data_IF_262168831863
#
_entry.id   IF_262168831863
#
_cell.length_a   1.000
_cell.length_b   1.000
_cell.length_c   1.000
_cell.angle_alpha   90.00
_cell.angle_beta   90.00
_cell.angle_gamma   90.00
#
_symmetry.space_group_name_H-M   'P 1'
#
loop_
_entity.id
_entity.type
_entity.pdbx_description
1 polymer ?
#
# COMPACT_ATOMS: atom_id res chain seq x y z
N UNK A 1 41.43 57.17 -21.00
CA UNK A 1 41.75 55.99 -20.65
C UNK A 1 40.66 54.97 -20.30
N UNK A 2 39.51 55.05 -20.72
CA UNK A 2 38.20 54.65 -20.04
C UNK A 2 37.23 54.24 -20.95
N UNK A 3 37.54 53.01 -22.04
CA UNK A 3 37.33 52.68 -22.57
C UNK A 3 37.36 50.78 -23.22
N UNK A 4 37.43 50.23 -22.06
CA UNK A 4 37.53 48.81 -22.04
C UNK A 4 36.82 47.96 -21.30
N UNK A 5 36.12 48.71 -20.19
CA UNK A 5 35.81 48.00 -19.01
C UNK A 5 33.92 47.51 -18.91
N UNK A 6 32.89 47.80 -20.08
CA UNK A 6 31.89 47.82 -20.03
C UNK A 6 31.37 46.20 -20.61
N UNK A 7 32.29 45.90 -21.43
CA UNK A 7 32.01 44.23 -22.82
C UNK A 7 31.97 43.18 -21.32
N UNK A 8 32.92 43.19 -19.96
CA UNK A 8 33.05 42.08 -19.38
C UNK A 8 31.89 41.89 -18.58
N UNK A 9 31.27 42.93 -17.63
CA UNK A 9 30.16 42.75 -16.85
C UNK A 9 29.19 42.13 -17.75
N UNK A 10 28.55 42.29 -18.89
CA UNK A 10 27.64 41.73 -19.69
C UNK A 10 27.61 39.91 -19.68
N UNK A 11 28.97 39.21 -19.56
CA UNK A 11 29.21 37.78 -19.80
C UNK A 11 28.84 36.99 -18.49
N UNK A 12 29.70 38.29 -17.36
CA UNK A 12 29.43 37.56 -15.87
C UNK A 12 28.41 37.60 -15.32
N UNK A 13 27.15 38.46 -15.29
CA UNK A 13 26.08 37.70 -14.96
C UNK A 13 24.84 36.43 -15.49
N UNK A 14 25.40 36.26 -16.32
CA UNK A 14 24.46 34.88 -17.51
C UNK A 14 25.10 34.06 -17.20
N UNK A 15 26.57 33.78 -16.65
CA UNK A 15 27.38 32.55 -15.94
C UNK A 15 26.82 32.59 -14.42
N UNK A 16 26.76 33.83 -14.07
CA UNK A 16 25.94 33.73 -12.34
C UNK A 16 24.60 32.98 -12.45
N UNK A 17 23.80 33.35 -13.19
CA UNK A 17 22.50 33.24 -13.32
C UNK A 17 22.23 30.95 -13.86
N UNK A 18 23.40 31.15 -14.99
CA UNK A 18 23.59 29.91 -15.27
C UNK A 18 24.05 28.44 -14.01
N UNK A 19 24.53 29.32 -12.95
CA UNK A 19 25.20 28.52 -11.67
C UNK A 19 23.63 28.06 -11.07
N UNK A 20 23.05 29.20 -10.63
CA UNK A 20 22.09 29.63 -9.70
C UNK A 20 20.86 28.59 -10.66
N UNK A 21 20.64 28.94 -11.34
CA UNK A 21 19.21 27.98 -12.24
C UNK A 21 19.41 26.35 -11.96
N UNK A 22 21.20 25.58 -12.01
CA UNK A 22 21.53 24.75 -12.33
C UNK A 22 21.61 24.00 -10.61
N UNK A 23 21.90 24.83 -9.76
CA UNK A 23 20.93 24.76 -7.99
C UNK A 23 19.91 24.19 -7.98
N UNK A 24 19.24 25.35 -8.48
CA UNK A 24 17.92 25.29 -8.06
C UNK A 24 17.09 24.13 -8.90
N UNK A 25 17.22 23.81 -10.03
CA UNK A 25 17.11 22.56 -10.78
C UNK A 25 17.19 21.23 -10.22
N UNK A 26 18.67 21.31 -9.31
CA UNK A 26 18.65 19.89 -8.41
C UNK A 26 17.79 20.17 -7.13
N UNK A 27 17.61 20.83 -6.57
CA UNK A 27 17.01 21.10 -5.59
C UNK A 27 15.52 20.66 -5.95
N UNK A 28 14.87 21.03 -6.98
CA UNK A 28 13.11 20.72 -7.38
C UNK A 28 13.41 19.27 -7.78
N UNK A 29 14.03 18.54 -8.44
CA UNK A 29 14.94 17.38 -8.62
C UNK A 29 14.23 16.27 -7.26
N UNK A 30 15.26 16.84 -6.06
CA UNK A 30 14.74 16.17 -4.87
C UNK A 30 13.62 16.33 -4.17
N UNK A 31 12.83 17.29 -4.74
CA UNK A 31 12.04 17.76 -3.90
C UNK A 31 10.55 16.77 -4.66
N UNK A 32 10.84 16.76 -6.07
CA UNK A 32 9.84 15.76 -6.89
C UNK A 32 10.15 14.36 -6.46
N UNK A 33 11.28 14.29 -6.39
CA UNK A 33 11.36 12.47 -6.25
C UNK A 33 10.63 12.27 -4.44
N UNK A 34 11.14 13.15 -3.67
CA UNK A 34 10.90 12.93 -2.31
C UNK A 34 9.13 13.09 -2.12
N UNK A 35 8.55 13.74 -2.92
CA UNK A 35 7.39 14.01 -3.05
C UNK A 35 6.56 12.29 -3.63
N UNK A 36 6.84 12.18 -4.49
CA UNK A 36 6.65 10.66 -5.30
C UNK A 36 6.96 9.69 -4.28
N UNK A 37 8.18 9.08 -3.58
CA UNK A 37 8.12 8.67 -2.71
C UNK A 37 7.23 8.25 -1.63
N UNK A 38 7.05 9.62 -1.36
CA UNK A 38 6.48 9.97 0.15
C UNK A 38 4.76 9.59 -0.38
N UNK A 39 4.16 9.80 -1.46
CA UNK A 39 2.65 10.11 -1.92
C UNK A 39 2.64 8.22 -2.05
N UNK A 40 4.21 7.66 -3.01
CA UNK A 40 4.06 5.95 -2.97
C UNK A 40 3.45 5.23 -1.52
N UNK A 41 4.31 5.76 -0.22
CA UNK A 41 4.30 5.06 0.98
C UNK A 41 3.04 5.70 1.66
N UNK A 42 2.38 6.56 1.54
CA UNK A 42 1.20 7.01 2.50
C UNK A 42 0.08 6.04 1.66
N UNK A 43 0.34 5.86 0.12
CA UNK A 43 -0.96 5.18 -0.38
C UNK A 43 -0.75 3.57 -0.04
N UNK A 44 0.17 2.60 0.05
CA UNK A 44 0.70 1.53 0.47
C UNK A 44 0.22 1.39 1.81
N UNK A 45 -0.05 2.23 3.18
CA UNK A 45 0.20 2.59 4.15
C UNK A 45 -1.54 2.76 4.14
N UNK A 46 -2.24 3.49 3.31
CA UNK A 46 -3.67 3.33 3.65
C UNK A 46 -4.30 2.22 3.10
N UNK A 47 -3.90 1.35 1.85
CA UNK A 47 -4.14 0.27 1.20
C UNK A 47 -4.23 -0.66 2.42
N UNK A 48 -2.97 -0.99 2.92
CA UNK A 48 -2.65 -2.11 4.27
C UNK A 48 -3.58 -1.93 5.52
N UNK A 49 -4.07 -0.73 5.67
CA UNK A 49 -4.57 -0.42 6.59
C UNK A 49 -6.36 -0.69 6.46
N UNK A 50 -6.55 -0.78 5.42
CA UNK A 50 -8.12 -0.98 4.80
C UNK A 50 -8.16 -2.25 4.29
N UNK A 51 -7.24 -3.45 4.32
CA UNK A 51 -7.15 -4.65 4.20
C UNK A 51 -6.86 -5.09 5.44
N UNK A 52 -6.51 -4.97 6.42
CA UNK A 52 -6.65 -5.39 7.76
C UNK A 52 -7.55 -5.21 8.44
N UNK A 53 -8.20 -3.86 8.29
CA UNK A 53 -10.09 -3.79 8.86
C UNK A 53 -10.40 -4.79 7.92
N UNK A 54 -10.79 -4.68 7.00
CA UNK A 54 -11.36 -6.05 6.20
C UNK A 54 -11.08 -7.46 6.46
N UNK A 55 -9.51 -7.51 6.72
CA UNK A 55 -9.62 -9.08 7.26
C UNK A 55 -10.17 -9.73 8.87
N UNK A 56 -9.93 -8.31 9.72
CA UNK A 56 -10.86 -8.51 10.95
C UNK A 56 -12.20 -8.88 10.73
N UNK A 57 -12.55 -8.95 9.94
CA UNK A 57 -14.19 -8.88 9.99
C UNK A 57 -14.91 -10.55 9.85
N UNK A 58 -13.81 -11.30 9.52
CA UNK A 58 -13.55 -12.61 8.63
C UNK A 58 -14.45 -13.16 7.55
N UNK A 59 -14.93 -11.92 6.82
CA UNK A 59 -16.21 -11.91 5.88
C UNK A 59 -14.66 -11.94 4.61
N UNK A 60 -15.64 -12.22 3.58
CA UNK A 60 -15.12 -13.22 2.18
C UNK A 60 -16.05 -13.34 0.86
N UNK A 61 -15.43 -12.91 -0.04
CA UNK A 61 -16.43 -13.14 -1.32
C UNK A 61 -16.35 -14.72 -2.02
N UNK A 62 -16.91 -15.24 -2.26
CA UNK A 62 -17.03 -16.88 -2.63
C UNK A 62 -16.58 -17.09 -3.49
N UNK A 63 -16.67 -16.05 -4.80
CA UNK A 63 -16.75 -15.53 -6.60
C UNK A 63 -15.68 -16.17 -6.47
N UNK A 64 -14.28 -15.71 -6.25
CA UNK A 64 -13.30 -16.74 -6.59
C UNK A 64 -12.73 -18.14 -6.50
N UNK A 65 -13.89 -18.97 -5.72
CA UNK A 65 -14.20 -20.57 -5.24
C UNK A 65 -14.51 -21.02 -6.99
N UNK A 66 -15.42 -19.72 -7.46
CA UNK A 66 -15.69 -20.88 -8.87
C UNK A 66 -15.14 -20.50 -9.92
N UNK A 67 -13.76 -19.42 -9.74
CA UNK A 67 -12.76 -18.77 -10.91
C UNK A 67 -11.93 -20.27 -11.11
N UNK A 68 -11.68 -19.89 -12.72
CA UNK A 68 -10.95 -20.78 -13.07
C UNK A 68 -9.26 -20.22 -13.22
N UNK A 69 -7.96 -20.65 -12.65
CA UNK A 69 -8.26 -21.80 -11.60
C UNK A 69 -8.98 -21.13 -10.53
N UNK A 70 -9.62 -22.19 -9.60
CA UNK A 70 -9.90 -21.76 -8.52
C UNK A 70 -8.72 -20.86 -6.96
N UNK A 71 -9.48 -19.92 -6.30
CA UNK A 71 -8.46 -19.49 -5.68
C UNK A 71 -8.22 -20.64 -4.71
N UNK A 72 -6.90 -20.66 -3.38
CA UNK A 72 -6.76 -20.78 -2.80
C UNK A 72 -7.57 -21.44 -1.54
N UNK A 73 -7.31 -19.87 -0.85
CA UNK A 73 -8.06 -19.03 0.38
C UNK A 73 -9.00 -18.09 0.24
N UNK A 74 -10.28 -17.45 -0.10
CA UNK A 74 -10.93 -17.04 -0.96
C UNK A 74 -11.02 -15.95 0.24
N UNK A 75 -10.79 -16.16 1.57
CA UNK A 75 -10.47 -14.87 2.38
C UNK A 75 -9.18 -14.49 2.27
N UNK A 76 -7.89 -14.94 2.37
CA UNK A 76 -7.11 -14.48 1.85
C UNK A 76 -6.88 -13.46 0.39
N UNK A 77 -7.87 -13.63 -0.46
CA UNK A 77 -8.29 -13.31 -1.74
C UNK A 77 -9.20 -12.01 -1.73
N UNK A 78 -10.13 -12.31 -1.24
CA UNK A 78 -11.04 -10.78 -0.45
C UNK A 78 -10.22 -9.87 -0.31
N UNK A 79 -8.95 -10.25 0.20
CA UNK A 79 -8.31 -9.00 1.70
C UNK A 79 -7.05 -8.44 0.49
N UNK A 80 -6.86 -9.69 -0.48
CA UNK A 80 -5.72 -8.92 -1.33
C UNK A 80 -6.84 -7.72 -2.06
N UNK A 81 -7.88 -8.62 -3.06
CA UNK A 81 -8.65 -7.14 -3.71
C UNK A 81 -8.77 -5.98 -3.09
N UNK A 82 -9.46 -6.07 -2.12
CA UNK A 82 -10.06 -5.22 -0.98
C UNK A 82 -8.75 -4.08 -0.70
N UNK A 83 -7.73 -4.51 -0.41
CA UNK A 83 -6.15 -3.69 -0.61
C UNK A 83 -5.62 -3.19 -1.93
N UNK A 84 -5.94 -4.00 -2.59
CA UNK A 84 -5.67 -3.85 -4.45
C UNK A 84 -6.57 -2.49 -4.41
N UNK A 85 -7.78 -2.89 -4.36
CA UNK A 85 -8.16 -1.23 -4.63
C UNK A 85 -8.17 -0.36 -4.03
N UNK A 86 -7.20 -0.21 -3.01
CA UNK A 86 -6.66 1.20 -2.49
C UNK A 86 -5.58 1.64 -2.91
N UNK A 87 -4.91 0.69 -4.14
CA UNK A 87 -3.70 1.02 -4.38
C UNK A 87 -4.08 2.34 -5.48
N UNK A 88 -5.26 2.18 -6.09
CA UNK A 88 -5.45 3.19 -6.85
C UNK A 88 -4.70 4.06 -7.18
N UNK A 89 -4.08 4.90 -8.76
CA UNK A 89 -3.21 6.14 -8.83
C UNK A 89 -1.83 5.98 -8.92
N UNK A 90 -1.53 4.50 -8.16
CA UNK A 90 -0.27 3.75 -8.18
C UNK A 90 -0.13 3.34 -10.01
N UNK A 91 0.80 3.35 -10.61
CA UNK A 91 0.94 2.73 -11.92
C UNK A 91 1.80 1.75 -11.28
N UNK A 92 0.68 0.38 -11.58
CA UNK A 92 1.48 -1.35 -10.89
C UNK A 92 2.01 -1.80 -12.34
N UNK A 93 2.46 -2.64 -12.12
CA UNK A 93 3.19 -3.50 -12.99
C UNK A 93 1.98 -4.56 -13.55
N UNK A 94 1.92 -4.96 -14.67
CA UNK A 94 0.91 -6.17 -14.56
C UNK A 94 1.99 -7.33 -15.22
N UNK A 95 2.75 -7.59 -14.53
CA UNK A 95 3.77 -8.86 -14.58
C UNK A 95 3.95 -9.84 -13.55
N UNK A 96 3.42 -11.35 -13.73
CA UNK A 96 3.20 -12.24 -12.54
C UNK A 96 4.39 -12.88 -12.20
N UNK A 97 5.42 -12.73 -13.14
CA UNK A 97 6.70 -12.56 -12.51
C UNK A 97 7.71 -11.97 -12.14
N UNK A 98 7.09 -10.65 -11.98
CA UNK A 98 7.78 -9.15 -11.40
C UNK A 98 8.44 -9.49 -10.16
N UNK A 99 9.87 -8.86 -10.23
CA UNK A 99 10.69 -9.17 -8.93
C UNK A 99 10.47 -7.56 -7.74
N UNK A 100 10.85 -7.66 -6.97
CA UNK A 100 10.78 -6.89 -5.77
C UNK A 100 12.13 -5.62 -6.63
N UNK A 101 12.76 -5.68 -7.18
CA UNK A 101 13.84 -5.22 -7.64
C UNK A 101 13.38 -4.43 -9.12
N UNK A 102 11.75 -4.63 -9.74
CA UNK A 102 11.35 -4.05 -11.32
C UNK A 102 10.43 -2.58 -11.03
N UNK A 103 10.63 -2.21 -11.72
CA UNK A 103 9.84 -0.69 -11.70
C UNK A 103 8.67 -1.09 -11.42
N UNK A 104 7.63 -0.43 -10.62
CA UNK A 104 6.38 -0.47 -10.62
C UNK A 104 5.57 -1.36 -9.82
N UNK A 105 6.63 -2.56 -9.69
CA UNK A 105 6.59 -3.84 -8.66
C UNK A 105 5.61 -3.54 -7.51
N UNK A 106 4.27 -4.41 -7.10
CA UNK A 106 4.10 -4.30 -6.25
C UNK A 106 3.58 -6.23 -5.21
N UNK A 107 3.30 -6.14 -3.96
CA UNK A 107 3.03 -7.20 -3.21
C UNK A 107 2.21 -6.83 -2.42
N UNK A 108 0.92 -7.81 -2.08
CA UNK A 108 0.17 -7.99 -1.04
C UNK A 108 0.40 -9.35 -0.16
N UNK A 109 1.02 -9.31 0.78
CA UNK A 109 1.17 -9.91 1.83
C UNK A 109 0.37 -10.10 2.81
N UNK A 110 -0.22 -11.27 2.97
CA UNK A 110 -1.29 -11.46 4.66
C UNK A 110 -0.82 -12.63 5.33
N UNK A 111 -0.35 -12.29 6.30
CA UNK A 111 0.30 -13.38 7.28
C UNK A 111 -1.19 -13.62 8.03
N UNK A 112 -1.22 -14.69 9.05
CA UNK A 112 -1.81 -14.59 10.08
C UNK A 112 -1.52 -15.95 11.17
N UNK A 113 -1.73 -15.94 12.61
CA UNK A 113 -1.39 -16.75 13.23
C UNK A 113 -2.45 -17.68 13.53
N UNK A 114 -1.80 -19.39 13.22
CA UNK A 114 -2.33 -20.37 12.73
C UNK A 114 -2.78 -20.92 14.26
N UNK A 115 -3.52 -22.02 14.29
CA UNK A 115 -3.91 -22.81 15.97
C UNK A 115 -2.59 -23.06 16.61
N UNK A 116 -1.87 -23.67 16.11
CA UNK A 116 -0.30 -23.30 16.97
C UNK A 116 0.13 -22.63 17.42
N UNK A 117 0.13 -21.42 17.12
CA UNK A 117 0.33 -20.14 17.52
C UNK A 117 1.79 -19.29 16.54
N UNK A 118 1.66 -20.08 15.50
CA UNK A 118 3.29 -20.12 14.19
C UNK A 118 2.52 -18.86 13.00
N UNK A 119 3.08 -17.97 13.01
CA UNK A 119 2.99 -17.02 11.88
C UNK A 119 2.91 -17.60 10.20
N UNK A 120 1.77 -17.88 9.48
CA UNK A 120 1.43 -18.11 8.58
C UNK A 120 1.69 -17.76 7.34
N UNK A 121 2.00 -17.26 6.25
CA UNK A 121 1.52 -16.92 4.69
C UNK A 121 0.93 -17.35 4.45
N UNK A 122 0.07 -16.54 3.58
CA UNK A 122 -1.15 -16.62 2.62
C UNK A 122 -2.06 -17.16 3.32
N UNK A 123 -2.27 -16.72 4.57
CA UNK A 123 -3.48 -17.45 5.70
C UNK A 123 -3.65 -15.98 6.89
N UNK A 124 -5.28 -16.03 6.61
CA UNK A 124 -5.63 -14.68 7.40
C UNK A 124 -5.82 -14.34 9.00
N UNK A 125 -5.28 -15.86 9.27
CA UNK A 125 -5.26 -15.86 10.96
C UNK A 125 -6.89 -16.70 11.25
N UNK A 126 -7.03 -17.76 12.33
CA UNK A 126 -8.15 -17.91 13.03
C UNK A 126 -9.07 -16.83 14.18
N UNK A 127 -9.59 -17.02 14.46
CA UNK A 127 -11.08 -16.17 15.01
C UNK A 127 -10.41 -15.18 16.87
N UNK A 128 -10.16 -13.95 16.94
CA UNK A 128 -9.50 -13.72 18.05
C UNK A 128 -7.94 -13.79 17.96
N UNK A 129 -7.24 -14.55 16.99
CA UNK A 129 -5.59 -14.07 16.44
C UNK A 129 -5.36 -12.90 15.50
N UNK A 130 -4.11 -12.78 15.96
CA UNK A 130 -3.58 -11.21 14.80
C UNK A 130 -3.44 -11.71 13.04
N UNK A 131 -3.87 -10.70 12.39
CA UNK A 131 -3.55 -11.13 10.94
C UNK A 131 -3.05 -9.71 10.64
N UNK A 132 -1.90 -10.03 9.78
CA UNK A 132 -0.92 -8.50 9.49
C UNK A 132 -0.91 -8.59 7.97
N UNK A 133 -1.45 -7.67 7.39
CA UNK A 133 -1.55 -6.96 6.21
C UNK A 133 -0.32 -6.44 5.58
N UNK A 134 0.43 -6.87 4.56
CA UNK A 134 1.66 -5.90 4.12
C UNK A 134 1.44 -5.83 2.67
N UNK A 135 2.24 -4.13 2.48
CA UNK A 135 1.99 -3.98 0.96
C UNK A 135 3.37 -3.48 0.95
N UNK A 136 3.86 -4.06 -0.42
CA UNK A 136 5.15 -3.46 -1.10
C UNK A 136 5.23 -2.78 -1.93
N UNK A 137 5.64 -1.50 -2.48
CA UNK A 137 5.71 -1.56 -3.83
C UNK A 137 7.16 -0.32 -4.17
N UNK A 138 6.74 -0.89 -5.42
CA UNK A 138 8.54 -0.43 -5.73
C UNK A 138 8.09 1.23 -6.66
N UNK A 139 8.62 2.13 -6.43
CA UNK A 139 8.66 4.11 -6.38
C UNK A 139 10.45 4.10 -7.69
N UNK A 140 9.76 4.11 -8.80
CA UNK A 140 10.84 3.92 -9.65
C UNK A 140 11.25 5.21 -9.58
N UNK A 141 12.48 5.65 -10.02
CA UNK A 141 13.52 7.34 -10.21
C UNK A 141 13.50 7.88 -11.33
N UNK A 142 12.53 8.88 -11.05
CA UNK A 142 12.35 9.69 -13.26
C UNK A 142 13.63 10.37 -13.10
N UNK A 143 14.17 11.23 -12.05
CA UNK A 143 15.01 12.26 -12.43
C UNK A 143 16.27 12.03 -12.67
N UNK A 144 17.26 12.66 -13.44
CA UNK A 144 18.27 11.87 -13.83
C UNK A 144 19.23 11.75 -13.52
N UNK A 145 19.16 12.33 -12.52
CA UNK A 145 20.68 12.27 -11.45
C UNK A 145 20.56 11.30 -10.64
N UNK A 146 19.54 11.07 -10.03
CA UNK A 146 19.26 10.22 -9.16
C UNK A 146 18.84 9.23 -9.63
N UNK A 147 18.32 8.78 -11.03
CA UNK A 147 18.37 7.32 -11.57
C UNK A 147 19.43 6.74 -11.65
N UNK A 148 20.81 7.43 -12.03
CA UNK A 148 21.80 6.67 -12.42
C UNK A 148 22.31 6.20 -11.25
N UNK A 149 21.83 6.49 -9.95
CA UNK A 149 22.17 5.92 -8.83
C UNK A 149 21.79 4.73 -8.07
N UNK A 150 20.40 4.97 -8.29
CA UNK A 150 18.88 4.30 -7.96
C UNK A 150 18.25 4.23 -8.76
N UNK A 151 17.56 2.73 -9.67
CA UNK A 151 16.45 3.01 -10.44
C UNK A 151 15.14 3.19 -9.54
N UNK A 152 14.70 2.76 -8.59
CA UNK A 152 14.05 2.58 -7.58
C UNK A 152 13.89 2.16 -6.31
N UNK A 153 13.00 2.58 -5.68
CA UNK A 153 12.81 2.64 -4.14
C UNK A 153 11.73 1.86 -3.40
N UNK A 154 11.57 1.13 -2.90
CA UNK A 154 10.84 -0.37 -2.33
C UNK A 154 10.56 0.61 -0.96
N UNK A 155 9.04 0.98 -1.05
CA UNK A 155 8.05 1.64 -0.01
C UNK A 155 7.10 0.55 0.76
N UNK A 156 6.69 0.20 1.86
CA UNK A 156 6.70 -0.40 2.72
C UNK A 156 5.13 0.55 3.69
N UNK A 157 4.04 -0.34 3.50
CA UNK A 157 3.00 -0.18 4.37
C UNK A 157 2.65 -1.43 4.84
N UNK A 158 2.74 -1.21 6.65
CA UNK A 158 2.02 -2.59 7.24
C UNK A 158 1.47 -2.65 8.36
N UNK A 159 -0.09 -3.09 8.66
CA UNK A 159 -0.57 -2.98 9.68
C UNK A 159 -1.34 -4.65 10.21
N UNK A 160 -0.95 -4.78 11.40
CA UNK A 160 -1.47 -5.60 12.34
C UNK A 160 -2.59 -5.33 12.92
N UNK A 161 -3.72 -6.44 12.95
CA UNK A 161 -5.08 -6.14 14.05
C UNK A 161 -5.38 -7.62 14.53
N UNK A 162 -6.08 -7.75 15.68
CA UNK A 162 -6.82 -8.74 15.74
C UNK A 162 -8.00 -9.07 15.23
N UNK A 163 -8.44 -10.15 14.78
CA UNK A 163 -9.19 -11.10 14.05
C UNK A 163 -10.51 -10.93 15.08
N UNK A 164 -11.51 -10.75 14.84
CA UNK A 164 -13.08 -10.63 15.72
C UNK A 164 -13.03 -11.91 16.35
N UNK A 165 -13.32 -12.24 17.37
CA UNK A 165 -13.88 -13.44 18.09
C UNK A 165 -14.47 -14.33 17.67
N UNK A 166 -15.41 -13.98 16.91
CA UNK A 166 -16.26 -14.61 15.99
C UNK A 166 -15.74 -15.29 14.74
N UNK A 167 -16.03 -16.23 14.41
CA UNK A 167 -15.66 -16.69 12.73
C UNK A 167 -16.33 -16.37 11.89
N UNK A 168 -16.40 -16.72 10.77
CA UNK A 168 -16.87 -16.31 9.75
C UNK A 168 -18.51 -16.77 9.23
N UNK A 169 -18.75 -15.52 9.30
CA UNK A 169 -21.16 -15.78 9.45
C UNK A 169 -21.47 -16.26 8.10
N UNK A 170 -21.33 -17.67 8.46
CA UNK A 170 -22.07 -18.73 6.73
C UNK A 170 -21.43 -20.17 7.20
N UNK A 171 -20.54 -20.11 7.44
CA UNK A 171 -20.44 -21.72 8.50
C UNK A 171 -20.31 -22.12 9.57
N UNK A 172 -21.51 -22.77 9.75
CA UNK A 172 -21.35 -22.81 11.16
C UNK A 172 -20.69 -23.86 11.61
N UNK A 173 -19.00 -23.70 12.10
CA UNK A 173 -18.44 -25.21 12.68
C UNK A 173 -18.35 -24.63 13.58
N UNK A 174 -18.30 -25.22 14.97
CA UNK A 174 -18.00 -25.12 16.47
C UNK A 174 -16.85 -24.53 16.88
N UNK A 175 -16.81 -23.08 17.23
CA UNK A 175 -16.39 -22.41 18.23
C UNK A 175 -16.09 -20.90 17.92
N UNK A 176 -17.43 -20.11 17.34
CA UNK A 176 -17.49 -18.98 16.81
C UNK A 176 -18.77 -18.30 18.34
N UNK A 177 -18.30 -16.86 19.24
CA UNK A 177 -18.78 -16.64 19.83
C UNK A 177 -20.27 -15.71 18.71
N UNK A 178 -21.62 -16.37 18.86
CA UNK A 178 -23.00 -15.85 18.04
C UNK A 178 -22.16 -14.05 18.71
N UNK A 179 -23.19 -13.02 17.84
CA UNK A 179 -22.95 -11.78 17.86
C UNK A 179 -24.26 -11.35 18.67
N UNK A 180 -24.24 -11.10 19.42
CA UNK A 180 -25.04 -10.41 20.53
C UNK A 180 -26.79 -10.27 19.78
N UNK A 181 -27.42 -10.86 20.67
CA UNK A 181 -29.03 -10.04 20.13
C UNK A 181 -29.47 -9.09 20.46
N UNK A 182 -30.43 -8.77 18.87
CA UNK A 182 -30.92 -7.27 18.64
C UNK A 182 -31.37 -7.23 20.39
N UNK A 183 -31.05 -5.63 20.95
CA UNK A 183 -32.21 -5.19 21.43
C UNK A 183 -33.70 -5.17 21.45
N UNK A 184 -34.33 -5.38 22.13
CA UNK A 184 -35.82 -5.21 21.81
C UNK A 184 -36.30 -4.13 20.85
N UNK A 185 -37.19 -4.08 20.07
CA UNK A 185 -37.62 -2.98 19.04
C UNK A 185 -38.47 -2.14 20.49
N UNK A 186 -38.54 -0.97 20.85
CA UNK A 186 -39.18 -0.45 21.63
C UNK A 186 -40.26 -0.54 21.12
N UNK A 187 -41.50 -0.59 21.53
CA UNK A 187 -43.32 -0.75 21.75
C UNK A 187 -43.09 0.37 21.84
N UNK A 188 -44.03 0.70 20.65
CA UNK A 188 -44.69 2.41 20.52
C UNK A 188 -45.95 2.72 21.79
N UNK A 189 -45.90 3.35 22.32
CA UNK A 189 -46.74 3.86 23.44
C UNK A 189 -48.06 4.05 23.08
N UNK A 190 -49.07 3.59 23.53
CA UNK A 190 -50.50 4.37 22.91
C UNK A 190 -50.58 5.60 23.07
N UNK A 191 -50.63 6.33 22.08
CA UNK A 191 -51.52 7.55 22.39
C UNK A 191 -53.20 8.14 23.09
#
# INVERSE_FOLDING_TARGET
>A
MHEKLQLRQKGQALAEFAIVILVLLLIFFVIIEMSRILWGWVTVQSAARVGARYAITGQFDPGCVYADPPCEDPRVESIRATTFARLTGLTLADDPNAKLEDNFSYFIEVYGINEYGQLQENFAGVPGQPVVVRVIYNVPIITPVLNGIVSNVPVMGQVTMNNEPFGQTGSVTTGQSVAPPLPPIPTAGYT
#
